data_IF_881056954879
#
_entry.id   IF_881056954879
#
_cell.length_a   1.000
_cell.length_b   1.000
_cell.length_c   1.000
_cell.angle_alpha   90.00
_cell.angle_beta   90.00
_cell.angle_gamma   90.00
#
_symmetry.space_group_name_H-M   'P 1'
#
loop_
_entity.id
_entity.type
_entity.pdbx_description
1 polymer ?
#
# COMPACT_ATOMS: atom_id res chain seq x y z
N UNK A 1 14.23 -24.36 8.73
CA UNK A 1 13.12 -23.09 9.58
C UNK A 1 13.28 -21.72 8.66
N UNK A 2 11.27 -21.51 8.95
CA UNK A 2 10.98 -20.22 8.22
C UNK A 2 11.18 -19.09 8.91
N UNK A 3 11.49 -17.86 8.58
CA UNK A 3 11.91 -16.51 9.52
C UNK A 3 10.76 -16.25 9.86
N UNK A 4 10.72 -15.38 11.01
CA UNK A 4 9.53 -14.20 10.87
C UNK A 4 9.41 -13.56 9.53
N UNK A 5 8.30 -12.52 9.54
CA UNK A 5 8.46 -11.24 8.31
C UNK A 5 8.47 -10.21 9.44
N UNK A 6 9.38 -9.49 9.13
CA UNK A 6 9.53 -7.67 10.12
C UNK A 6 8.38 -7.05 9.05
N UNK A 7 8.19 -6.00 10.06
CA UNK A 7 7.41 -5.14 9.73
C UNK A 7 7.62 -3.48 10.34
N UNK A 8 8.25 -2.73 9.30
CA UNK A 8 9.19 -1.47 9.82
C UNK A 8 7.71 -0.18 9.45
N UNK A 9 6.65 -0.11 10.49
CA UNK A 9 5.79 1.16 9.97
C UNK A 9 5.93 2.35 10.59
N UNK A 10 5.00 3.27 9.96
CA UNK A 10 5.11 5.12 10.56
C UNK A 10 5.14 5.83 9.71
N UNK A 11 4.93 6.55 10.08
CA UNK A 11 4.47 8.21 8.87
C UNK A 11 6.12 8.92 8.03
N UNK A 12 5.71 9.15 7.62
CA UNK A 12 6.99 9.96 6.64
C UNK A 12 7.81 10.45 7.44
N UNK A 13 8.96 10.28 6.90
CA UNK A 13 9.88 11.43 7.51
C UNK A 13 10.67 10.96 8.73
N UNK A 14 9.96 9.60 9.64
CA UNK A 14 10.66 8.73 10.67
C UNK A 14 11.35 7.94 10.41
N UNK A 15 12.23 8.18 9.54
CA UNK A 15 13.66 6.79 9.46
C UNK A 15 13.33 5.21 9.39
N UNK A 16 12.03 4.69 8.88
CA UNK A 16 11.58 3.42 8.40
C UNK A 16 12.52 3.16 7.63
N UNK A 17 13.29 3.87 6.92
CA UNK A 17 14.06 2.75 5.71
C UNK A 17 15.27 2.83 6.09
N UNK A 18 15.68 3.64 7.08
CA UNK A 18 17.15 3.62 7.88
C UNK A 18 17.21 2.46 8.80
N UNK A 19 16.10 2.27 9.33
CA UNK A 19 16.04 0.91 9.96
C UNK A 19 15.94 -0.31 9.90
N UNK A 20 15.14 -0.12 8.43
CA UNK A 20 15.00 -1.41 7.81
C UNK A 20 16.35 -1.91 7.20
N UNK A 21 17.04 -0.88 6.51
CA UNK A 21 18.48 -1.46 5.87
C UNK A 21 19.39 -1.94 7.19
N UNK A 22 19.35 -1.12 8.55
CA UNK A 22 19.92 -1.71 9.61
C UNK A 22 19.81 -3.02 9.85
N UNK A 23 18.40 -3.16 9.86
CA UNK A 23 18.00 -4.86 10.45
C UNK A 23 18.74 -5.25 9.28
N UNK A 24 18.59 -5.35 7.92
CA UNK A 24 18.40 -6.37 6.72
C UNK A 24 20.31 -6.52 6.85
N UNK A 25 21.43 -5.38 6.86
CA UNK A 25 22.45 -5.63 7.67
C UNK A 25 22.43 -6.65 8.53
N UNK A 26 22.04 -6.03 9.37
CA UNK A 26 22.24 -6.78 11.31
C UNK A 26 21.62 -8.62 10.96
N UNK A 27 20.85 -8.92 10.18
CA UNK A 27 20.25 -9.79 9.69
C UNK A 27 20.15 -10.85 8.83
N UNK A 28 20.98 -9.91 7.88
CA UNK A 28 21.24 -11.15 6.52
C UNK A 28 19.54 -10.96 5.39
N UNK A 29 19.07 -9.64 6.01
CA UNK A 29 17.75 -9.51 5.60
C UNK A 29 17.21 -8.86 3.98
N UNK A 30 15.99 -9.12 3.45
CA UNK A 30 15.81 -8.22 2.03
C UNK A 30 14.59 -7.48 2.27
N UNK A 31 14.42 -6.42 1.91
CA UNK A 31 13.54 -5.03 1.93
C UNK A 31 12.30 -5.57 0.90
N UNK A 32 11.22 -5.56 1.16
CA UNK A 32 9.97 -5.33 0.80
C UNK A 32 9.53 -4.08 0.84
N UNK A 33 9.08 -2.90 -0.31
CA UNK A 33 8.54 -1.36 -0.04
C UNK A 33 7.19 -1.84 0.20
N UNK A 34 6.29 -0.83 0.98
CA UNK A 34 4.98 -0.73 1.01
C UNK A 34 4.38 0.45 1.75
N UNK A 35 5.13 1.20 0.79
CA UNK A 35 4.83 2.52 0.23
C UNK A 35 3.86 2.54 -1.19
N UNK A 36 3.02 2.70 -1.26
CA UNK A 36 1.77 2.84 -2.51
C UNK A 36 2.69 3.83 -3.65
N UNK A 37 3.25 4.68 -2.87
CA UNK A 37 3.23 6.15 -3.84
C UNK A 37 4.69 5.47 -4.59
N UNK A 38 5.86 4.97 -3.81
CA UNK A 38 7.09 4.40 -4.14
C UNK A 38 7.08 3.54 -4.97
N UNK A 39 5.93 2.19 -4.89
CA UNK A 39 5.33 1.47 -6.48
C UNK A 39 5.95 2.03 -7.97
N UNK A 40 5.87 3.48 -8.16
CA UNK A 40 5.99 3.42 -9.07
C UNK A 40 7.22 4.22 -9.79
N UNK A 41 7.70 4.00 -10.81
CA UNK A 41 9.14 4.33 -11.41
C UNK A 41 9.08 5.80 -11.54
N UNK A 42 10.27 6.42 -11.37
CA UNK A 42 10.43 7.93 -11.43
C UNK A 42 9.76 8.53 -9.98
N UNK A 43 10.21 9.72 -10.01
CA UNK A 43 9.62 10.46 -9.34
C UNK A 43 10.70 10.41 -7.54
N UNK A 44 12.13 9.83 -7.63
CA UNK A 44 12.75 9.15 -6.55
C UNK A 44 12.99 10.06 -5.28
N UNK A 45 12.94 11.66 -5.88
CA UNK A 45 13.24 12.50 -4.61
C UNK A 45 11.72 13.21 -4.15
N UNK A 46 11.02 13.55 -5.01
CA UNK A 46 9.68 13.84 -5.22
C UNK A 46 8.67 12.14 -3.92
N UNK A 47 9.08 11.39 -3.94
CA UNK A 47 8.62 10.46 -3.32
C UNK A 47 9.56 9.56 -2.38
N UNK A 48 10.41 10.79 -2.19
CA UNK A 48 11.71 10.17 -0.98
C UNK A 48 12.08 8.40 -0.88
N UNK A 49 12.08 8.35 -2.35
CA UNK A 49 12.85 6.49 -1.93
C UNK A 49 14.06 6.84 -1.89
N UNK A 50 14.60 5.41 -1.46
CA UNK A 50 16.16 5.33 -0.90
C UNK A 50 16.64 4.93 -1.95
N UNK A 51 17.96 5.77 -2.31
CA UNK A 51 19.06 5.57 -3.05
C UNK A 51 19.81 4.48 -2.98
N UNK A 52 20.41 4.34 -4.16
CA UNK A 52 21.43 2.96 -4.23
C UNK A 52 22.29 2.61 -3.20
N UNK A 53 23.03 4.25 -3.04
CA UNK A 53 23.71 4.47 -1.66
C UNK A 53 23.74 4.13 -0.63
N UNK A 54 22.34 4.86 -0.31
CA UNK A 54 21.91 4.28 1.08
C UNK A 54 21.34 3.13 0.96
N UNK A 55 21.15 2.42 0.09
CA UNK A 55 20.13 0.72 0.60
C UNK A 55 21.54 0.07 0.79
N UNK A 56 23.32 0.50 0.57
CA UNK A 56 23.65 0.10 1.48
C UNK A 56 24.04 -1.45 0.74
N UNK A 57 23.71 -1.71 -0.69
CA UNK A 57 24.40 -3.39 -1.29
C UNK A 57 23.01 -4.09 -0.83
N UNK A 58 21.56 -3.40 0.64
CA UNK A 58 21.02 -4.22 0.77
C UNK A 58 20.15 -4.05 -0.39
N UNK A 59 18.84 -5.45 -0.80
CA UNK A 59 18.12 -5.83 -1.38
C UNK A 59 17.00 -5.13 -1.51
N UNK A 60 16.43 -4.28 -2.45
CA UNK A 60 15.23 -3.48 -2.19
C UNK A 60 14.18 -4.15 -3.33
N UNK A 61 12.70 -4.65 -2.50
CA UNK A 61 11.77 -5.41 -3.53
C UNK A 61 10.65 -4.42 -3.65
N UNK A 62 9.55 -4.55 -4.55
CA UNK A 62 8.78 -3.47 -5.07
C UNK A 62 8.46 -2.05 -5.11
N UNK A 63 10.40 -1.90 -4.94
CA UNK A 63 10.21 -0.29 -5.14
C UNK A 63 10.56 0.14 -6.96
N UNK A 64 9.72 1.16 -7.57
CA UNK A 64 9.68 1.32 -8.67
C UNK A 64 9.28 0.17 -9.58
N UNK A 65 8.22 -0.83 -9.44
CA UNK A 65 8.33 -1.49 -10.17
C UNK A 65 7.10 -1.46 -11.29
N UNK A 66 6.12 -0.21 -11.35
CA UNK A 66 4.94 0.39 -11.68
C UNK A 66 5.34 1.15 -13.19
N UNK A 67 4.97 1.31 -14.19
CA UNK A 67 5.05 2.29 -15.22
C UNK A 67 3.76 2.91 -14.64
N UNK A 68 3.88 4.45 -14.33
CA UNK A 68 2.78 5.42 -14.46
C UNK A 68 2.22 5.64 -14.94
N UNK A 69 1.93 5.22 -16.22
CA UNK A 69 1.22 5.22 -17.49
C UNK A 69 0.22 3.89 -17.03
N UNK A 70 0.10 2.23 -16.25
CA UNK A 70 -0.15 1.52 -16.66
C UNK A 70 -0.51 1.45 -15.32
N UNK A 71 0.00 1.66 -14.04
CA UNK A 71 -0.39 1.23 -12.53
C UNK A 71 -1.60 1.25 -11.87
N UNK A 72 -2.59 1.95 -12.86
CA UNK A 72 -3.93 1.87 -12.55
C UNK A 72 -4.28 0.48 -12.05
N UNK A 73 -3.69 -0.85 -13.47
CA UNK A 73 -4.33 -1.68 -13.09
C UNK A 73 -3.77 -2.32 -12.01
N UNK A 74 -2.58 -2.16 -11.13
CA UNK A 74 -2.19 -2.73 -10.15
C UNK A 74 -3.02 -2.34 -8.59
N UNK A 75 -3.30 -3.27 -7.67
CA UNK A 75 -4.26 -2.89 -6.43
C UNK A 75 -3.65 -3.71 -5.52
N UNK A 76 -3.95 -4.04 -4.32
CA UNK A 76 -3.50 -4.28 -3.05
C UNK A 76 -3.81 -6.21 -3.41
N UNK A 77 -4.49 -6.73 -3.96
CA UNK A 77 -4.63 -8.02 -4.36
C UNK A 77 -3.53 -8.68 -5.34
N UNK A 78 -2.86 -7.67 -6.24
CA UNK A 78 -1.44 -8.15 -6.95
C UNK A 78 -0.30 -7.86 -5.84
N UNK A 79 -0.31 -6.25 -4.66
CA UNK A 79 0.55 -6.39 -3.96
C UNK A 79 1.14 -7.25 -2.65
N UNK A 80 0.09 -7.44 -2.54
CA UNK A 80 -0.40 -8.88 -1.47
C UNK A 80 0.39 -10.08 -2.10
N UNK A 81 -0.15 -10.53 -3.42
CA UNK A 81 0.34 -11.93 -4.50
C UNK A 81 1.85 -11.71 -4.18
N UNK A 82 2.51 -10.25 -4.69
CA UNK A 82 3.41 -10.49 -4.97
C UNK A 82 4.73 -10.89 -3.79
N UNK A 83 4.30 -9.46 -2.35
CA UNK A 83 4.80 -9.75 -1.30
C UNK A 83 4.98 -11.68 -0.82
N UNK A 84 3.80 -12.11 -0.67
CA UNK A 84 3.64 -14.08 -0.44
C UNK A 84 4.66 -14.12 -1.41
N UNK A 85 4.73 -13.96 -2.44
CA UNK A 85 5.75 -15.21 -3.27
C UNK A 85 7.72 -14.33 -3.65
N UNK A 86 7.75 -13.21 -3.27
CA UNK A 86 8.93 -13.08 -2.35
C UNK A 86 9.18 -12.89 -1.21
N UNK A 87 8.07 -13.34 0.05
CA UNK A 87 8.32 -13.71 0.73
C UNK A 87 8.62 -15.39 1.15
N UNK A 88 8.47 -15.97 0.59
CA UNK A 88 8.68 -17.30 0.08
C UNK A 88 10.06 -17.41 -0.41
N UNK A 89 10.33 -16.77 -1.32
CA UNK A 89 11.53 -16.63 -1.79
C UNK A 89 12.87 -16.73 -1.60
N UNK A 90 12.84 -15.08 -0.36
CA UNK A 90 13.61 -14.92 0.79
C UNK A 90 13.92 -15.94 1.40
N UNK A 91 12.90 -16.12 2.30
CA UNK A 91 12.77 -17.16 3.26
C UNK A 91 12.73 -18.56 2.81
N UNK A 92 13.68 -18.90 1.26
CA UNK A 92 13.50 -20.28 1.15
C UNK A 92 14.15 -21.13 2.26
N UNK A 93 14.10 -22.89 2.43
CA UNK A 93 14.77 -22.89 3.61
C UNK A 93 16.21 -23.54 3.66
N UNK A 94 16.90 -23.70 1.94
CA UNK A 94 17.99 -24.31 1.99
C UNK A 94 19.52 -22.43 2.41
N UNK A 95 18.37 -21.11 1.96
CA UNK A 95 19.12 -20.06 2.84
C UNK A 95 18.15 -19.05 2.53
N UNK A 96 17.34 -19.07 3.92
CA UNK A 96 16.53 -18.48 4.43
C UNK A 96 17.18 -16.97 5.02
N UNK A 97 16.80 -16.04 4.13
CA UNK A 97 16.97 -14.27 4.55
C UNK A 97 15.65 -13.92 5.46
N UNK A 98 16.18 -13.08 5.96
CA UNK A 98 15.02 -11.90 6.86
C UNK A 98 14.08 -11.36 5.45
N UNK A 99 12.76 -11.76 5.88
CA UNK A 99 11.50 -10.54 5.01
C UNK A 99 11.28 -9.43 5.72
N UNK A 100 12.03 -7.93 5.21
CA UNK A 100 11.53 -6.90 6.15
C UNK A 100 10.72 -6.25 5.11
N UNK A 101 9.40 -6.30 6.05
CA UNK A 101 8.15 -5.03 4.85
C UNK A 101 8.38 -3.25 5.59
N UNK A 102 8.67 -2.62 4.57
CA UNK A 102 9.04 -1.05 5.20
C UNK A 102 7.80 -0.48 4.46
N UNK A 103 7.10 0.58 5.28
CA UNK A 103 6.52 1.58 4.41
C UNK A 103 5.54 2.46 5.20
N UNK A 104 5.02 3.31 4.98
CA UNK A 104 3.43 4.14 5.23
C UNK A 104 2.22 3.76 4.95
N UNK A 105 2.09 3.27 3.73
CA UNK A 105 1.01 2.73 3.44
C UNK A 105 0.54 1.56 4.26
N UNK A 106 0.23 1.51 5.48
CA UNK A 106 -0.36 0.91 6.69
C UNK A 106 -1.55 -0.41 5.65
N UNK A 107 -2.53 0.22 4.94
CA UNK A 107 -3.22 -0.97 4.77
C UNK A 107 -2.74 -1.81 3.51
N UNK A 108 -1.09 -1.77 3.02
CA UNK A 108 -0.79 -2.30 2.25
C UNK A 108 -0.19 -3.89 2.89
N UNK A 109 0.86 -3.21 3.82
CA UNK A 109 1.32 -3.88 5.32
C UNK A 109 0.36 -4.72 5.66
N UNK A 110 -1.60 -3.98 6.38
CA UNK A 110 -2.24 -5.33 6.65
C UNK A 110 -2.66 -6.37 5.79
N UNK A 111 -2.73 -6.16 4.54
CA UNK A 111 -3.58 -6.96 3.49
C UNK A 111 -2.38 -8.13 3.53
N UNK A 112 -0.99 -7.56 4.05
CA UNK A 112 0.63 -8.71 4.13
C UNK A 112 0.21 -9.79 5.36
N UNK A 113 -0.07 -8.93 6.09
CA UNK A 113 -0.16 -9.51 7.61
C UNK A 113 -1.32 -10.41 8.18
N UNK A 114 -2.49 -10.11 7.47
CA UNK A 114 -3.44 -10.24 8.29
C UNK A 114 -4.16 -11.06 7.13
N UNK A 115 -4.95 -12.25 7.54
CA UNK A 115 -5.22 -13.12 6.22
C UNK A 115 -7.00 -12.86 5.99
N UNK A 116 -7.45 -12.39 6.83
CA UNK A 116 -8.40 -12.02 6.47
C UNK A 116 -9.20 -10.50 6.28
N UNK A 117 -8.08 -9.96 5.87
CA UNK A 117 -7.98 -8.87 6.28
C UNK A 117 -8.72 -7.40 4.52
N UNK A 118 -8.77 -8.47 3.47
CA UNK A 118 -9.09 -8.78 2.31
C UNK A 118 -10.02 -9.13 2.21
N UNK A 119 -10.85 -9.96 3.12
CA UNK A 119 -12.12 -10.63 2.95
C UNK A 119 -13.45 -9.89 2.75
N UNK A 120 -14.35 -9.51 2.05
CA UNK A 120 -15.52 -9.18 2.26
C UNK A 120 -16.02 -9.83 3.38
N UNK A 121 -16.83 -8.98 4.56
CA UNK A 121 -17.38 -9.20 5.30
C UNK A 121 -18.76 -9.45 4.86
N UNK A 122 -19.28 -10.90 4.57
CA UNK A 122 -20.65 -11.64 4.38
C UNK A 122 -21.51 -11.25 5.65
N UNK A 123 -21.98 -10.07 5.59
CA UNK A 123 -23.02 -10.03 6.99
C UNK A 123 -24.01 -11.15 6.73
N UNK A 124 -24.06 -12.23 7.99
CA UNK A 124 -24.78 -12.65 7.88
C UNK A 124 -26.02 -12.54 8.90
N UNK A 125 -27.13 -12.03 8.32
CA UNK A 125 -28.41 -12.05 9.54
C UNK A 125 -28.72 -12.61 10.42
N UNK A 126 -28.52 -13.01 11.11
CA UNK A 126 -29.35 -13.59 12.06
C UNK A 126 -30.21 -12.88 13.00
N UNK A 127 -31.41 -12.45 11.97
CA UNK A 127 -32.37 -12.03 12.49
C UNK A 127 -33.51 -11.82 11.48
N UNK A 128 -34.79 -12.48 12.48
CA UNK A 128 -35.92 -12.93 11.57
C UNK A 128 -36.90 -11.06 11.43
N UNK A 129 -36.06 -10.28 11.02
CA UNK A 129 -36.33 -8.71 10.91
C UNK A 129 -35.34 -8.68 9.87
N UNK A 130 -35.96 -8.65 8.43
CA UNK A 130 -35.27 -7.59 7.56
C UNK A 130 -35.27 -6.54 7.27
N UNK A 131 -34.02 -5.83 7.62
CA UNK A 131 -33.87 -4.98 6.50
C UNK A 131 -33.26 -5.41 5.02
N UNK A 132 -33.45 -5.04 4.27
CA UNK A 132 -33.06 -5.49 2.44
C UNK A 132 -31.82 -5.44 2.59
N UNK A 133 -30.84 -6.39 2.26
CA UNK A 133 -29.89 -6.28 1.25
C UNK A 133 -29.30 -5.00 0.87
N UNK A 134 -27.80 -4.13 1.21
CA UNK A 134 -26.94 -3.96 0.26
C UNK A 134 -27.06 -4.45 -0.73
N UNK A 135 -27.50 -3.78 -1.96
CA UNK A 135 -27.71 -4.37 -3.14
C UNK A 135 -26.07 -4.54 -3.47
N UNK A 136 -25.57 -5.78 -4.13
CA UNK A 136 -24.62 -6.04 -5.14
C UNK A 136 -24.76 -5.08 -5.84
N UNK A 137 -23.65 -4.36 -6.12
CA UNK A 137 -23.34 -3.14 -6.79
C UNK A 137 -24.03 -3.62 -8.60
N UNK A 138 -24.68 -3.90 -8.76
CA UNK A 138 -25.65 -3.54 -10.38
C UNK A 138 -23.93 -2.97 -11.21
N UNK A 139 -23.47 -3.65 -12.17
CA UNK A 139 -22.99 -3.13 -13.38
C UNK A 139 -23.61 -2.38 -13.78
N UNK A 140 -23.60 -0.52 -13.11
CA UNK A 140 -23.93 0.35 -13.50
C UNK A 140 -23.02 0.64 -14.92
N UNK A 141 -24.22 0.56 -15.98
CA UNK A 141 -23.46 1.36 -17.06
C UNK A 141 -22.94 2.77 -17.07
N UNK A 142 -22.08 3.47 -16.44
CA UNK A 142 -21.47 4.75 -16.48
C UNK A 142 -22.65 5.74 -16.76
N UNK A 143 -23.64 6.22 -16.42
CA UNK A 143 -24.01 7.19 -17.08
C UNK A 143 -23.09 8.01 -17.78
N UNK A 144 -24.17 9.30 -18.64
CA UNK A 144 -23.01 9.49 -19.56
C UNK A 144 -23.32 11.18 -18.87
N UNK A 145 -21.75 11.21 -18.85
CA UNK A 145 -21.94 12.46 -17.88
C UNK A 145 -21.88 13.37 -18.45
N UNK A 146 -23.28 14.21 -18.01
CA UNK A 146 -24.51 15.33 -18.11
C UNK A 146 -22.78 16.37 -17.87
N UNK A 147 -22.12 16.98 -19.12
CA UNK A 147 -21.44 18.22 -18.84
C UNK A 147 -22.33 19.17 -18.98
N UNK A 148 -22.40 19.45 -17.43
CA UNK A 148 -23.26 20.29 -16.69
C UNK A 148 -21.82 21.45 -16.58
N UNK A 149 -21.42 21.92 -18.03
CA UNK A 149 -20.82 23.56 -17.64
C UNK A 149 -21.43 24.32 -16.75
N UNK A 150 -21.54 24.69 -15.46
CA UNK A 150 -21.95 25.87 -14.99
C UNK A 150 -20.42 27.20 -14.86
N UNK A 151 -20.71 28.15 -15.62
CA UNK A 151 -19.55 28.85 -15.53
C UNK A 151 -18.99 29.20 -14.05
N UNK A 152 -17.68 28.92 -13.45
CA UNK A 152 -17.21 28.97 -12.13
C UNK A 152 -17.39 30.59 -11.53
N UNK A 153 -18.57 31.15 -11.95
CA UNK A 153 -18.59 32.39 -11.31
C UNK A 153 -19.35 32.83 -10.15
N UNK A 154 -20.09 31.79 -9.45
CA UNK A 154 -20.99 31.78 -8.68
C UNK A 154 -21.10 30.28 -7.76
N UNK A 155 -19.26 30.32 -7.37
CA UNK A 155 -19.65 29.65 -5.74
C UNK A 155 -19.48 30.76 -4.62
N UNK A 156 -20.02 30.59 -3.92
CA UNK A 156 -20.14 31.69 -2.64
C UNK A 156 -18.42 31.50 -2.01
N UNK A 157 -17.74 32.66 -1.91
CA UNK A 157 -17.02 32.33 -0.97
C UNK A 157 -16.95 31.86 0.18
N UNK A 158 -16.44 30.50 0.34
CA UNK A 158 -16.26 29.82 1.68
C UNK A 158 -15.15 30.81 2.54
N UNK A 159 -15.48 30.97 3.15
CA UNK A 159 -14.33 31.69 4.31
C UNK A 159 -14.43 30.91 5.60
N UNK A 160 -13.62 30.37 5.86
CA UNK A 160 -13.42 29.65 6.95
C UNK A 160 -12.90 30.32 8.66
N UNK A 161 -13.60 29.72 9.37
CA UNK A 161 -13.94 30.40 10.35
C UNK A 161 -12.55 30.92 11.55
N UNK A 162 -12.23 32.32 11.42
CA UNK A 162 -11.13 32.35 11.98
C UNK A 162 -10.78 32.30 13.38
N UNK A 163 -11.78 31.38 14.38
CA UNK A 163 -11.41 30.87 15.49
C UNK A 163 -10.90 29.27 15.06
N UNK A 164 -10.22 29.06 14.00
CA UNK A 164 -9.10 28.04 14.17
C UNK A 164 -7.73 28.15 13.31
N UNK A 165 -7.82 29.62 13.53
CA UNK A 165 -6.27 30.06 13.53
C UNK A 165 -5.68 30.00 14.84
#
# INVERSE_FOLDING_TARGET
MRLPVVAVCGATGTGKSKLAIDLALAFNGEVLNADAVQLYKGLEIATNKVTEAEMQGVKHHLLGILDPRDGFRYNVHHYRADCWSLIDRINFPDSPRLPIIVGGTHYYIEAVLWKDFLQARTIVSDSKDTPSAIPVAEKREPEPVKEQSKPLEHLPHRSWPEELM
#
